data_IF_015926336294
#
_entry.id   IF_015926336294
#
_cell.length_a   1.000
_cell.length_b   1.000
_cell.length_c   1.000
_cell.angle_alpha   90.00
_cell.angle_beta   90.00
_cell.angle_gamma   90.00
#
_symmetry.space_group_name_H-M   'P 1'
#
loop_
_entity.id
_entity.type
_entity.pdbx_description
1 polymer ?
#
# COMPACT_ATOMS: atom_id res chain seq x y z
N UNK A 1 21.09 -10.10 -12.23
CA UNK A 1 20.82 -8.70 -10.75
C UNK A 1 19.27 -8.45 -11.20
N UNK A 2 18.56 -8.38 -11.13
CA UNK A 2 17.30 -7.59 -11.13
C UNK A 2 16.83 -7.04 -9.41
N UNK A 3 17.79 -6.19 -9.38
CA UNK A 3 17.30 -5.72 -7.60
C UNK A 3 15.91 -4.48 -7.43
N UNK A 4 15.13 -4.78 -6.37
CA UNK A 4 13.79 -3.93 -6.78
C UNK A 4 14.63 -2.26 -6.84
N UNK A 5 16.08 -2.02 -6.86
CA UNK A 5 16.41 -0.55 -7.23
C UNK A 5 15.90 -0.35 -8.81
N UNK A 6 16.09 -1.45 -9.67
CA UNK A 6 15.92 -1.16 -10.77
C UNK A 6 14.55 -0.90 -11.41
N UNK A 7 13.43 -1.46 -10.32
CA UNK A 7 12.44 -1.27 -10.64
C UNK A 7 11.77 0.14 -10.00
N UNK A 8 12.14 0.73 -9.11
CA UNK A 8 11.76 1.84 -8.05
C UNK A 8 12.42 3.46 -8.36
N UNK A 9 12.09 3.43 -9.63
CA UNK A 9 13.20 4.28 -10.07
C UNK A 9 12.24 6.14 -10.48
N UNK A 10 12.58 7.09 -9.30
CA UNK A 10 11.59 8.53 -9.62
C UNK A 10 12.21 9.20 -9.84
N UNK A 11 13.03 9.34 -10.74
CA UNK A 11 13.89 10.54 -10.98
C UNK A 11 13.12 11.98 -10.95
N UNK A 12 11.75 11.80 -10.94
CA UNK A 12 11.13 13.45 -10.74
C UNK A 12 10.49 13.41 -9.64
N UNK A 13 11.27 12.84 -8.45
CA UNK A 13 11.15 12.87 -7.38
C UNK A 13 11.97 12.23 -6.29
N UNK A 14 12.83 12.81 -6.23
CA UNK A 14 14.30 12.26 -5.40
C UNK A 14 13.45 12.14 -3.51
N UNK A 15 12.69 12.69 -3.13
CA UNK A 15 12.22 13.14 -1.76
C UNK A 15 11.43 11.66 -1.66
N UNK A 16 10.52 11.01 -2.71
CA UNK A 16 10.05 9.86 -2.32
C UNK A 16 11.31 8.76 -2.49
N UNK A 17 11.80 8.69 -3.96
CA UNK A 17 12.79 8.03 -3.72
C UNK A 17 13.67 7.13 -2.65
N UNK A 18 13.97 8.65 -1.69
CA UNK A 18 14.79 8.38 -1.03
C UNK A 18 13.83 7.24 0.78
N UNK A 19 12.62 7.87 0.37
CA UNK A 19 11.99 7.30 1.08
C UNK A 19 11.50 5.30 0.79
N UNK A 20 11.25 5.85 -0.35
CA UNK A 20 11.89 3.68 -0.84
C UNK A 20 12.87 2.86 -0.59
N UNK A 21 13.86 4.18 -0.69
CA UNK A 21 15.16 3.11 -0.35
C UNK A 21 15.39 3.42 1.01
N UNK A 22 15.03 3.63 2.08
CA UNK A 22 14.90 3.68 3.33
C UNK A 22 13.74 2.39 3.82
N UNK A 23 12.72 2.24 3.23
CA UNK A 23 12.05 0.81 3.51
C UNK A 23 12.60 -0.37 3.05
N UNK A 24 13.46 -0.41 1.67
CA UNK A 24 14.67 -1.11 1.12
C UNK A 24 15.51 -1.78 2.28
N UNK A 25 16.19 -0.99 2.59
CA UNK A 25 17.33 -0.81 3.76
C UNK A 25 16.82 -1.40 5.10
N UNK A 26 15.83 -1.16 5.66
CA UNK A 26 15.07 -1.70 6.29
C UNK A 26 14.89 -2.86 6.39
N UNK A 27 14.16 -3.05 5.52
CA UNK A 27 14.19 -4.98 4.97
C UNK A 27 15.08 -5.34 5.11
N UNK A 28 16.35 -4.88 4.55
CA UNK A 28 17.48 -5.77 3.81
C UNK A 28 18.35 -6.26 5.95
N UNK A 29 17.93 -5.07 6.55
CA UNK A 29 18.16 -4.98 8.10
C UNK A 29 17.39 -5.63 8.94
N UNK A 30 16.50 -6.51 8.58
CA UNK A 30 15.58 -7.58 9.36
C UNK A 30 14.61 -6.54 9.89
N UNK A 31 13.92 -5.15 9.69
CA UNK A 31 13.15 -4.68 10.13
C UNK A 31 11.82 -4.80 9.04
N UNK A 32 11.23 -5.53 9.22
CA UNK A 32 9.99 -5.87 8.07
C UNK A 32 8.88 -4.98 8.13
N UNK A 33 7.80 -4.57 6.76
CA UNK A 33 6.75 -4.52 7.29
C UNK A 33 6.13 -5.42 8.00
N UNK A 34 4.90 -4.57 8.84
CA UNK A 34 4.01 -5.04 9.89
C UNK A 34 2.74 -5.21 9.14
N UNK A 35 1.73 -6.06 9.17
CA UNK A 35 0.43 -6.32 8.64
C UNK A 35 -0.14 -5.35 9.77
N UNK A 36 -1.56 -4.65 8.94
CA UNK A 36 -2.31 -3.87 9.42
C UNK A 36 -3.81 -4.60 10.06
N UNK A 37 -3.31 -4.77 11.38
CA UNK A 37 -4.98 -5.65 11.87
C UNK A 37 -6.30 -5.08 11.80
N UNK A 38 -6.30 -4.10 11.50
CA UNK A 38 -7.82 -3.13 11.14
C UNK A 38 -7.85 -2.61 9.60
N UNK A 39 -9.07 -3.87 8.88
CA UNK A 39 -9.22 -3.18 7.21
C UNK A 39 -9.05 -4.40 6.41
N UNK A 40 -8.84 -4.01 5.13
CA UNK A 40 -8.93 -4.65 4.30
C UNK A 40 -7.58 -5.78 4.34
N UNK A 41 -7.52 -7.27 4.12
CA UNK A 41 -6.48 -8.05 4.17
C UNK A 41 -5.89 -7.47 3.21
N UNK A 42 -4.41 -7.41 3.62
CA UNK A 42 -3.27 -6.95 2.55
C UNK A 42 -2.93 -5.53 2.51
N UNK A 43 -2.64 -5.20 3.71
CA UNK A 43 -2.00 -3.70 4.03
C UNK A 43 -0.85 -4.03 4.76
N UNK A 44 0.49 -3.06 5.01
CA UNK A 44 1.22 -3.17 5.55
C UNK A 44 1.94 -1.68 6.07
N UNK A 45 1.69 -1.62 7.63
CA UNK A 45 3.17 -0.66 7.47
C UNK A 45 4.40 -0.30 7.69
N UNK A 46 5.17 0.25 6.65
CA UNK A 46 6.33 0.36 6.24
C UNK A 46 7.30 0.71 7.28
N UNK A 47 8.39 0.71 7.31
CA UNK A 47 9.04 1.31 8.33
C UNK A 47 10.43 1.31 7.70
N UNK A 48 11.52 2.65 8.34
CA UNK A 48 12.65 2.97 8.40
C UNK A 48 13.31 1.84 8.78
N UNK A 49 15.31 1.97 8.72
CA UNK A 49 16.24 1.05 9.57
C UNK A 49 15.89 1.47 11.30
N UNK A 50 14.83 2.76 11.75
CA UNK A 50 14.93 2.49 12.99
C UNK A 50 13.67 2.09 13.58
N UNK A 51 12.61 1.20 12.58
CA UNK A 51 11.71 0.83 13.21
C UNK A 51 10.33 1.64 12.79
N UNK A 52 10.39 3.08 12.77
CA UNK A 52 9.22 4.21 12.41
C UNK A 52 8.50 4.17 11.39
N UNK A 53 7.52 3.89 11.09
CA UNK A 53 6.29 3.49 10.03
C UNK A 53 6.65 5.03 9.26
N UNK A 54 6.55 4.86 7.82
CA UNK A 54 6.93 5.67 6.93
C UNK A 54 5.92 5.86 5.52
N UNK A 55 5.64 4.72 5.22
CA UNK A 55 4.43 4.48 4.70
C UNK A 55 3.72 3.34 4.85
N UNK A 56 2.55 3.24 3.73
CA UNK A 56 1.33 2.11 4.03
C UNK A 56 1.29 1.67 2.55
N UNK A 57 1.90 0.36 2.38
CA UNK A 57 2.30 -0.56 1.18
C UNK A 57 1.10 -1.80 0.85
N UNK A 58 0.22 -1.64 0.02
CA UNK A 58 -0.95 -2.64 -0.33
C UNK A 58 -0.27 -2.76 -1.52
N UNK A 59 -0.04 -4.54 -1.52
CA UNK A 59 0.16 -5.62 -2.73
C UNK A 59 -1.09 -5.77 -3.44
N UNK A 60 -0.71 -5.62 -4.64
CA UNK A 60 -2.14 -6.08 -5.54
C UNK A 60 -2.61 -7.15 -5.45
N UNK A 61 -1.40 -8.38 -5.56
CA UNK A 61 -1.75 -10.10 -4.80
C UNK A 61 -2.52 -9.80 -3.59
N UNK A 62 -2.37 -9.30 -2.85
CA UNK A 62 -3.27 -9.53 -1.60
C UNK A 62 -4.59 -8.37 -0.81
N UNK A 63 -5.30 -7.99 -2.80
CA UNK A 63 -6.31 -7.30 -2.52
C UNK A 63 -7.80 -8.07 -2.39
N UNK A 64 -8.51 -7.36 -1.73
CA UNK A 64 -10.15 -8.41 -2.14
C UNK A 64 -9.86 -9.22 -3.02
N UNK A 65 -10.18 -9.15 -4.32
CA UNK A 65 -9.72 -9.93 -5.23
C UNK A 65 -8.63 -10.60 -5.62
N UNK A 66 -7.56 -9.80 -5.17
CA UNK A 66 -6.36 -10.97 -5.49
C UNK A 66 -6.34 -12.37 -5.58
N UNK A 67 -5.49 -12.91 -6.11
CA UNK A 67 -5.32 -14.51 -5.94
C UNK A 67 -4.25 -14.88 -4.89
N UNK A 68 -3.85 -14.61 -4.27
CA UNK A 68 -3.19 -14.16 -2.75
C UNK A 68 -4.31 -13.55 -1.30
N UNK A 69 -5.03 -12.90 -1.35
CA UNK A 69 -5.57 -12.62 -0.70
C UNK A 69 -6.15 -13.59 0.71
N UNK A 70 -5.65 -13.16 1.70
CA UNK A 70 -5.19 -14.09 3.27
C UNK A 70 -7.02 -14.60 3.13
N UNK A 71 -7.84 -13.29 3.21
CA UNK A 71 -9.55 -13.89 3.78
C UNK A 71 -9.97 -14.96 2.33
N UNK A 72 -10.31 -16.22 3.03
CA UNK A 72 -10.71 -17.10 2.06
C UNK A 72 -12.65 -16.64 1.62
N UNK A 73 -13.03 -15.91 2.73
CA UNK A 73 -14.50 -15.23 2.32
C UNK A 73 -14.62 -14.81 1.32
N UNK A 74 -14.08 -13.72 1.06
CA UNK A 74 -14.31 -13.12 -0.31
C UNK A 74 -13.92 -14.05 -1.52
N UNK A 75 -13.69 -15.31 -1.79
CA UNK A 75 -13.58 -16.65 -2.87
C UNK A 75 -14.83 -17.06 -2.77
N UNK A 76 -15.48 -17.70 -1.28
CA UNK A 76 -16.49 -18.02 -1.51
C UNK A 76 -17.64 -16.98 -2.16
N UNK A 77 -17.96 -15.59 -1.51
CA UNK A 77 -18.79 -14.58 -2.11
C UNK A 77 -18.51 -15.10 -3.67
N UNK A 78 -17.39 -14.51 -4.04
CA UNK A 78 -17.16 -14.72 -5.54
C UNK A 78 -17.69 -16.09 -6.68
N UNK A 79 -17.90 -16.94 -5.63
CA UNK A 79 -18.21 -18.60 -5.93
C UNK A 79 -19.40 -18.70 -5.98
N UNK A 80 -20.24 -18.45 -4.70
CA UNK A 80 -21.80 -18.58 -4.67
C UNK A 80 -22.46 -17.71 -4.67
N UNK A 81 -22.23 -16.30 -4.86
CA UNK A 81 -23.62 -15.30 -5.12
C UNK A 81 -22.59 -13.71 -5.92
N UNK A 82 -22.62 -14.65 -7.40
CA UNK A 82 -21.71 -13.36 -8.26
C UNK A 82 -22.91 -11.93 -8.54
N UNK A 83 -24.02 -11.95 -7.84
CA UNK A 83 -25.30 -11.02 -8.08
C UNK A 83 -25.26 -10.08 -6.93
N UNK A 84 -25.06 -10.63 -6.25
CA UNK A 84 -25.36 -9.98 -4.75
C UNK A 84 -24.17 -9.20 -3.62
N UNK A 85 -22.58 -9.43 -4.22
CA UNK A 85 -21.67 -9.52 -3.28
C UNK A 85 -20.64 -9.33 -4.01
N UNK A 86 -20.28 -7.52 -4.49
CA UNK A 86 -18.63 -6.95 -4.70
C UNK A 86 -19.42 -5.40 -5.64
N UNK A 87 -18.48 -4.64 -5.79
CA UNK A 87 -18.45 -3.60 -6.35
C UNK A 87 -18.65 -3.99 -7.59
N UNK A 88 -19.67 -4.06 -8.39
CA UNK A 88 -19.26 -4.64 -10.15
C UNK A 88 -19.08 -3.62 -10.97
N UNK A 89 -19.38 -2.23 -10.74
CA UNK A 89 -18.68 -1.03 -10.98
C UNK A 89 -17.40 -0.62 -10.94
N UNK A 90 -16.39 -1.26 -9.84
CA UNK A 90 -15.01 -1.26 -10.03
C UNK A 90 -14.22 -2.72 -11.20
N UNK A 91 -13.28 -2.08 -11.90
CA UNK A 91 -12.55 -2.79 -12.32
C UNK A 91 -11.74 -4.34 -11.63
N UNK A 92 -11.87 -5.15 -11.98
CA UNK A 92 -11.02 -6.08 -10.71
C UNK A 92 -9.67 -6.27 -10.17
N UNK A 93 -9.23 -5.89 -9.43
CA UNK A 93 -7.87 -6.29 -9.02
C UNK A 93 -6.82 -4.74 -9.72
N UNK A 94 -7.52 -3.66 -9.55
CA UNK A 94 -6.55 -2.24 -9.66
C UNK A 94 -6.69 -1.87 -8.54
N UNK A 95 -6.81 -1.60 -7.29
CA UNK A 95 -7.16 -0.86 -6.12
C UNK A 95 -5.62 -0.18 -5.71
N UNK A 96 -4.34 -1.09 -6.16
CA UNK A 96 -3.56 -0.20 -5.82
C UNK A 96 -3.33 1.10 -7.41
N UNK A 97 -3.71 1.31 -8.21
CA UNK A 97 -3.79 1.79 -9.66
C UNK A 97 -4.87 3.30 -8.78
N UNK A 98 -6.35 2.78 -8.39
CA UNK A 98 -6.94 3.74 -7.63
C UNK A 98 -6.29 4.54 -6.85
N UNK A 99 -5.71 4.36 -5.94
CA UNK A 99 -4.68 4.47 -4.95
C UNK A 99 -4.01 5.69 -5.21
N UNK A 100 -2.65 5.32 -6.23
CA UNK A 100 -1.83 6.25 -6.76
C UNK A 100 -2.33 6.96 -7.63
N UNK A 101 -3.51 6.86 -8.27
CA UNK A 101 -4.36 6.97 -9.13
C UNK A 101 -5.13 8.92 -8.37
N UNK A 102 -5.81 8.31 -6.93
CA UNK A 102 -6.38 9.64 -6.67
C UNK A 102 -5.11 10.64 -5.59
N UNK A 103 -3.91 10.44 -5.65
CA UNK A 103 -2.60 11.04 -5.76
C UNK A 103 -2.29 11.88 -6.38
N UNK A 104 -2.25 11.36 -7.61
CA UNK A 104 -1.92 12.29 -9.30
C UNK A 104 -3.21 12.84 -9.44
N UNK A 105 -4.43 12.68 -9.36
CA UNK A 105 -5.30 13.46 -9.32
C UNK A 105 -5.38 14.86 -8.29
N UNK A 106 -5.15 14.60 -6.95
CA UNK A 106 -4.95 15.65 -5.82
C UNK A 106 -3.94 16.63 -6.05
N UNK A 107 -2.41 15.84 -6.74
CA UNK A 107 -1.56 16.60 -7.01
C UNK A 107 -1.81 17.82 -8.33
N UNK A 108 -2.34 17.05 -9.36
CA UNK A 108 -2.86 17.86 -10.50
C UNK A 108 -3.79 18.79 -10.20
N UNK A 109 -4.46 18.56 -9.05
CA UNK A 109 -5.48 19.88 -8.90
C UNK A 109 -5.39 20.23 -7.88
N UNK A 110 -4.18 20.75 -7.02
CA UNK A 110 -3.26 21.01 -5.94
C UNK A 110 -4.47 21.19 -4.99
N UNK A 111 -4.71 19.94 -4.75
CA UNK A 111 -5.77 19.92 -2.96
C UNK A 111 -4.90 19.50 -2.04
N UNK A 112 -3.88 19.12 -1.97
CA UNK A 112 -3.01 18.59 -1.07
C UNK A 112 -3.35 17.58 0.21
N UNK A 113 -4.63 16.68 0.24
CA UNK A 113 -5.28 16.26 0.75
C UNK A 113 -4.72 14.38 0.82
N UNK A 114 -4.32 14.23 -0.38
CA UNK A 114 -4.16 12.81 0.00
C UNK A 114 -2.35 12.77 -0.14
N UNK A 115 -2.06 11.99 0.59
CA UNK A 115 -0.37 12.03 1.07
C UNK A 115 -0.01 11.03 -0.31
N UNK A 116 1.41 11.94 -0.59
CA UNK A 116 1.65 11.31 -1.87
C UNK A 116 2.30 9.74 -2.04
N UNK A 117 1.38 9.19 -3.26
CA UNK A 117 0.87 7.62 -2.94
C UNK A 117 1.28 7.62 -4.65
N UNK A 118 2.48 6.66 -4.67
CA UNK A 118 3.04 5.76 -5.73
C UNK A 118 2.96 4.04 -6.26
N UNK A 119 3.50 3.80 -7.12
CA UNK A 119 3.39 2.13 -7.65
C UNK A 119 4.62 2.18 -7.49
N UNK A 120 4.90 1.12 -6.51
CA UNK A 120 5.80 0.95 -6.21
C UNK A 120 6.29 -0.54 -5.94
N UNK A 121 7.76 -1.56 -5.87
CA UNK A 121 7.87 -3.20 -6.11
C UNK A 121 8.74 -2.92 -4.81
N UNK A 122 8.07 -4.25 -3.91
CA UNK A 122 8.49 -4.89 -2.64
C UNK A 122 8.87 -5.77 -2.45
N UNK A 123 9.76 -6.41 -1.67
CA UNK A 123 9.98 -7.71 -1.42
C UNK A 123 9.88 -7.82 0.39
N UNK A 124 9.24 -8.68 0.63
CA UNK A 124 9.09 -8.85 2.26
C UNK A 124 9.02 -10.25 2.85
N UNK A 125 9.67 -11.10 3.81
CA UNK A 125 9.35 -12.41 4.26
C UNK A 125 7.71 -12.04 4.55
N UNK A 126 7.66 -10.82 5.32
CA UNK A 126 6.08 -10.88 5.76
C UNK A 126 4.85 -10.68 5.17
N UNK A 127 5.08 -10.39 3.48
CA UNK A 127 4.20 -10.30 2.67
C UNK A 127 3.46 -12.00 2.24
N UNK A 128 2.37 -12.15 2.00
CA UNK A 128 1.22 -13.57 1.83
C UNK A 128 1.88 -14.06 0.55
N UNK A 129 3.20 -14.78 0.38
CA UNK A 129 3.39 -15.73 -0.88
C UNK A 129 2.78 -16.81 -0.89
N UNK A 130 3.02 -17.34 -2.06
CA UNK A 130 2.44 -19.26 -1.90
C UNK A 130 3.69 -19.77 -1.45
N UNK A 131 3.20 -21.42 -1.31
CA UNK A 131 3.86 -22.16 -0.42
C UNK A 131 5.01 -22.32 -1.22
N UNK A 132 4.54 -22.44 -2.58
CA UNK A 132 5.61 -22.55 -3.71
C UNK A 132 6.34 -21.72 -3.83
N UNK A 133 6.47 -20.25 -3.61
CA UNK A 133 7.35 -19.45 -4.05
C UNK A 133 8.07 -19.22 -2.51
N UNK A 134 7.79 -19.69 -1.40
CA UNK A 134 8.20 -19.84 -0.18
C UNK A 134 9.06 -21.29 -0.57
N UNK A 135 8.94 -22.17 -0.70
CA UNK A 135 10.06 -23.56 -1.09
C UNK A 135 11.06 -22.91 -1.86
N UNK A 136 10.52 -22.36 -3.25
CA UNK A 136 11.83 -21.88 -4.53
C UNK A 136 12.66 -21.32 -3.79
N UNK A 137 12.32 -19.98 -2.92
CA UNK A 137 13.19 -19.03 -2.73
C UNK A 137 14.16 -19.94 -1.56
N UNK A 138 13.98 -20.81 -0.33
CA UNK A 138 13.87 -21.52 0.11
C UNK A 138 15.50 -22.44 -0.78
N UNK A 139 14.63 -23.09 -1.63
CA UNK A 139 15.98 -24.07 -2.37
C UNK A 139 17.08 -23.63 -3.01
N UNK A 140 16.59 -22.65 -3.51
CA UNK A 140 17.49 -21.50 -3.86
C UNK A 140 18.53 -20.80 -3.51
N UNK A 141 18.16 -20.36 -2.11
CA UNK A 141 19.22 -19.69 -1.47
C UNK A 141 20.42 -20.92 -0.70
N UNK A 142 19.57 -22.22 -0.48
CA UNK A 142 19.92 -23.53 0.07
C UNK A 142 21.25 -24.26 -1.26
N UNK A 143 20.68 -23.58 -2.17
CA UNK A 143 21.55 -24.16 -3.71
C UNK A 143 23.00 -22.89 -3.49
N UNK A 144 22.60 -21.69 -3.09
CA UNK A 144 23.61 -20.83 -3.07
C UNK A 144 24.53 -20.82 -2.24
N UNK A 145 24.16 -21.75 -1.49
CA UNK A 145 24.74 -21.98 0.11
C UNK A 145 25.77 -23.11 0.30
N UNK A 146 25.35 -24.39 -1.01
CA UNK A 146 26.06 -25.24 -0.85
C UNK A 146 26.48 -25.60 -2.19
N UNK A 147 26.08 -25.10 -3.61
CA UNK A 147 26.62 -25.31 -4.49
C UNK A 147 26.61 -24.34 -5.45
N UNK A 148 27.42 -23.29 -5.31
CA UNK A 148 27.95 -21.79 -6.12
C UNK A 148 27.98 -21.58 -7.52
N UNK A 149 28.37 -22.55 -7.79
CA UNK A 149 27.97 -22.89 -9.28
C UNK A 149 26.98 -23.27 -10.22
N UNK A 150 25.59 -23.77 -9.38
CA UNK A 150 24.61 -24.27 -9.64
C UNK A 150 23.85 -21.96 -9.68
N UNK A 151 24.35 -21.38 -8.72
CA UNK A 151 23.65 -20.35 -8.49
C UNK A 151 23.58 -19.73 -9.57
N UNK A 152 25.53 -19.56 -9.95
CA UNK A 152 25.22 -18.51 -11.09
C UNK A 152 24.13 -18.70 -12.46
N UNK A 153 23.44 -19.95 -12.48
CA UNK A 153 22.33 -19.72 -13.76
C UNK A 153 20.87 -19.78 -12.72
N UNK A 154 20.78 -19.06 -11.38
CA UNK A 154 19.91 -18.27 -11.02
C UNK A 154 19.26 -16.77 -11.74
N UNK A 155 18.27 -16.73 -12.57
CA UNK A 155 18.04 -15.13 -12.53
C UNK A 155 17.73 -14.61 -11.40
N UNK A 156 17.43 -15.13 -10.41
CA UNK A 156 16.83 -14.12 -9.31
C UNK A 156 16.80 -15.46 -8.06
N UNK A 157 17.67 -14.44 -7.01
CA UNK A 157 17.37 -15.56 -5.12
C UNK A 157 16.32 -14.44 -4.83
N UNK A 158 15.67 -15.26 -3.45
CA UNK A 158 14.80 -15.03 -2.77
C UNK A 158 13.49 -14.83 -3.16
N UNK A 159 12.56 -14.24 -2.48
CA UNK A 159 11.08 -13.87 -3.15
C UNK A 159 11.16 -13.01 -3.93
N UNK A 160 9.69 -13.31 -4.23
CA UNK A 160 9.57 -12.19 -5.97
C UNK A 160 9.20 -11.04 -5.35
N UNK A 161 9.59 -9.98 -6.28
CA UNK A 161 8.96 -8.48 -5.34
C UNK A 161 6.94 -8.54 -5.98
N UNK A 162 6.53 -8.16 -5.05
CA UNK A 162 5.40 -7.41 -5.33
C UNK A 162 5.28 -6.02 -5.71
N UNK A 163 4.17 -5.66 -6.28
CA UNK A 163 3.95 -4.55 -6.98
C UNK A 163 2.29 -4.02 -5.94
N UNK A 164 2.81 -2.79 -5.63
CA UNK A 164 1.67 -2.28 -4.58
C UNK A 164 1.81 -0.70 -4.88
N UNK A 165 0.40 0.18 -4.26
CA UNK A 165 0.95 1.50 -4.05
C UNK A 165 1.24 1.59 -2.52
N UNK A 166 2.07 2.35 -2.84
CA UNK A 166 2.74 3.19 -1.60
C UNK A 166 2.59 4.56 -0.97
N UNK A 167 1.87 4.79 0.15
CA UNK A 167 1.59 5.62 0.50
C UNK A 167 2.21 6.27 1.80
N UNK A 168 2.70 7.68 1.58
CA UNK A 168 3.19 8.26 2.60
C UNK A 168 2.54 8.26 4.25
N UNK A 169 3.30 7.84 4.99
CA UNK A 169 2.43 7.85 6.61
C UNK A 169 2.49 9.20 7.38
N UNK A 170 1.37 9.37 7.36
CA UNK A 170 1.35 10.96 8.08
C UNK A 170 0.62 10.55 9.78
N UNK A 171 1.45 11.55 10.13
CA UNK A 171 1.74 11.33 11.77
C UNK A 171 0.53 12.65 12.32
N UNK A 172 -0.05 12.24 13.61
CA UNK A 172 -1.03 13.62 14.25
C UNK A 172 -2.37 12.90 14.21
N UNK A 173 -3.02 12.73 12.80
CA UNK A 173 -3.97 12.01 12.36
C UNK A 173 -5.24 11.64 13.26
N UNK A 174 -6.53 11.30 13.29
CA UNK A 174 -7.57 10.37 13.96
C UNK A 174 -8.23 10.17 12.99
N UNK A 175 -9.23 9.43 13.36
CA UNK A 175 -10.41 9.31 12.01
C UNK A 175 -11.45 10.77 12.46
N UNK A 176 -12.03 10.86 11.19
CA UNK A 176 -12.90 12.04 10.64
C UNK A 176 -13.86 12.15 12.18
N UNK A 177 -15.09 11.20 12.28
CA UNK A 177 -15.72 10.47 12.98
C UNK A 177 -15.40 11.47 14.44
N UNK A 178 -14.00 10.90 15.11
CA UNK A 178 -13.73 11.29 16.72
C UNK A 178 -13.86 12.80 16.74
N UNK A 179 -13.22 13.61 15.37
CA UNK A 179 -13.35 15.14 15.48
C UNK A 179 -14.41 15.67 15.69
N UNK A 180 -15.07 15.19 14.50
CA UNK A 180 -16.77 15.83 14.34
C UNK A 180 -17.38 15.77 15.62
N UNK A 181 -17.18 14.32 16.06
CA UNK A 181 -18.24 14.42 17.59
C UNK A 181 -17.84 15.68 18.73
N UNK A 182 -16.49 15.98 18.35
CA UNK A 182 -15.97 16.69 19.87
C UNK A 182 -16.01 17.85 19.17
N UNK A 183 -16.35 17.97 17.77
CA UNK A 183 -16.89 19.81 17.42
C UNK A 183 -18.25 20.27 17.50
N UNK A 184 -19.14 18.87 17.69
CA UNK A 184 -20.78 18.64 18.09
C UNK A 184 -20.31 19.50 20.08
N UNK A 185 -19.87 18.95 20.59
CA UNK A 185 -19.57 19.59 21.76
C UNK A 185 -19.25 20.15 22.48
N UNK A 186 -18.29 20.54 21.41
CA UNK A 186 -16.96 22.11 21.71
C UNK A 186 -16.65 22.63 20.31
N UNK A 187 -17.81 22.98 19.80
CA UNK A 187 -18.03 24.15 18.56
C UNK A 187 -16.01 24.57 18.08
N UNK A 188 -15.40 24.45 17.16
CA UNK A 188 -14.65 25.29 16.42
C UNK A 188 -14.52 26.95 16.66
N UNK A 189 -13.13 27.32 16.74
CA UNK A 189 -13.05 29.20 16.86
C UNK A 189 -13.68 29.21 15.04
N UNK A 190 -13.94 30.72 14.94
CA UNK A 190 -14.43 30.69 13.56
C UNK A 190 -13.64 30.81 12.76
N UNK A 191 -12.47 30.80 12.89
CA UNK A 191 -10.95 30.88 12.03
C UNK A 191 -10.79 29.51 11.54
N UNK A 192 -10.69 28.93 12.64
CA UNK A 192 -10.54 27.53 12.61
C UNK A 192 -11.40 26.33 11.77
N UNK A 193 -12.83 26.93 12.11
CA UNK A 193 -14.10 26.21 11.24
C UNK A 193 -13.90 26.69 9.73
N UNK A 194 -13.53 28.11 9.38
CA UNK A 194 -13.46 28.08 7.88
C UNK A 194 -11.98 27.26 7.09
N UNK A 195 -10.83 26.75 8.58
CA UNK A 195 -9.67 26.32 7.46
C UNK A 195 -10.33 24.62 7.28
N UNK A 196 -11.16 24.15 8.17
CA UNK A 196 -11.66 23.09 8.48
C UNK A 196 -12.89 22.94 7.21
N UNK A 197 -13.63 23.67 7.34
CA UNK A 197 -14.83 23.68 6.04
C UNK A 197 -13.75 23.76 4.72
N UNK A 198 -12.82 24.76 4.33
CA UNK A 198 -11.76 24.80 3.07
C UNK A 198 -10.93 23.17 2.26
N UNK A 199 -10.69 22.43 3.77
CA UNK A 199 -10.02 21.04 3.79
C UNK A 199 -11.27 20.34 3.25
N UNK A 200 -12.58 20.66 3.80
CA UNK A 200 -13.36 19.22 3.44
C UNK A 200 -14.21 19.44 2.14
N UNK A 201 -13.75 20.86 2.09
CA UNK A 201 -14.45 21.08 0.13
C UNK A 201 -13.74 20.77 -0.45
N UNK A 202 -12.16 20.71 -0.18
CA UNK A 202 -11.16 19.70 -1.16
C UNK A 202 -10.71 18.39 -1.66
N UNK A 203 -12.09 17.74 -0.18
CA UNK A 203 -12.02 16.55 -0.47
C UNK A 203 -13.35 15.68 -1.04
N UNK A 204 -14.53 16.85 -0.98
CA UNK A 204 -15.45 16.79 -1.45
C UNK A 204 -15.04 16.59 -3.25
N UNK A 205 -14.21 17.82 -3.27
CA UNK A 205 -13.72 17.73 -5.34
C UNK A 205 -13.30 16.63 -5.06
N UNK A 206 -12.51 15.91 -4.62
CA UNK A 206 -11.69 14.88 -5.18
C UNK A 206 -12.22 13.61 -4.97
N UNK A 207 -13.54 13.43 -3.97
CA UNK A 207 -13.61 11.70 -3.68
C UNK A 207 -15.24 12.31 -5.06
N UNK A 208 -15.60 13.37 -5.49
CA UNK A 208 -16.52 13.94 -6.30
C UNK A 208 -16.11 13.00 -8.07
N UNK A 209 -14.90 13.91 -8.36
CA UNK A 209 -13.70 13.97 -9.30
C UNK A 209 -13.65 12.26 -9.69
N UNK A 210 -13.27 11.32 -8.51
CA UNK A 210 -12.44 9.93 -8.60
C UNK A 210 -13.65 9.09 -8.76
N UNK A 211 -15.08 9.52 -8.12
CA UNK A 211 -16.06 8.85 -7.47
C UNK A 211 -15.77 7.56 -6.38
N UNK A 212 -15.22 8.43 -6.00
CA UNK A 212 -14.90 7.07 -5.02
C UNK A 212 -16.10 6.60 -4.09
N UNK A 213 -16.19 5.61 -4.18
CA UNK A 213 -16.72 4.90 -3.92
C UNK A 213 -17.12 3.70 -2.25
N UNK A 214 -15.66 4.42 -1.02
CA UNK A 214 -15.58 4.01 -0.09
C UNK A 214 -14.92 4.97 0.80
N UNK A 215 -15.81 6.15 0.60
CA UNK A 215 -15.88 7.47 1.87
C UNK A 215 -16.51 7.24 2.75
N UNK A 216 -16.19 6.69 4.54
CA UNK A 216 -17.76 6.81 4.96
C UNK A 216 -17.12 7.64 6.41
#
# INVERSE_FOLDING_TARGET
AGHTADMNIFLDDPEFAEIILKAEQAIECGVFPERISQGSSGSYFAKDPKGKIIGVFKPKSEEPYGHLNPKWTKYFHKVCCPCCFGRGCLVPNQGYLSEAGAYLVDDKLGLGVVPKTKVVWLVSETFNYSAIDRAKSRGKKYALEKVPKVAKKFNRIGLPPKVGSFQLFVEGYKEADYWLRKFETDPLPENTRKEFQSQFERLVILDYVIRNTDRG
#
